data_IF_297661452876
#
_entry.id   IF_297661452876
#
_cell.length_a   1.000
_cell.length_b   1.000
_cell.length_c   1.000
_cell.angle_alpha   90.00
_cell.angle_beta   90.00
_cell.angle_gamma   90.00
#
_symmetry.space_group_name_H-M   'P 1'
#
loop_
_entity.id
_entity.type
_entity.pdbx_description
1 polymer ?
#
# COMPACT_ATOMS: atom_id res chain seq x y z
N UNK A 1 37.25 24.54 29.93
CA UNK A 1 37.62 23.63 28.60
C UNK A 1 36.77 22.43 29.90
N UNK A 2 35.20 22.16 29.47
CA UNK A 2 35.06 21.14 28.96
C UNK A 2 34.34 20.96 28.29
N UNK A 3 34.27 19.94 26.70
CA UNK A 3 33.40 19.88 25.49
C UNK A 3 32.89 18.95 25.63
N UNK A 4 31.57 18.99 25.95
CA UNK A 4 30.48 18.13 25.85
C UNK A 4 30.01 18.45 24.28
N UNK A 5 30.27 17.33 23.87
CA UNK A 5 29.50 17.62 22.83
C UNK A 5 27.70 17.42 22.38
N UNK A 6 27.35 17.87 22.53
CA UNK A 6 25.22 17.37 22.31
C UNK A 6 25.39 16.70 21.17
N UNK A 7 25.18 15.18 21.38
CA UNK A 7 24.81 14.23 20.46
C UNK A 7 23.50 14.56 20.15
N UNK A 8 22.67 15.49 20.38
CA UNK A 8 21.22 15.26 20.70
C UNK A 8 20.58 16.40 19.35
N UNK A 9 21.98 17.00 18.67
CA UNK A 9 21.16 18.23 17.59
C UNK A 9 21.22 16.93 16.01
N UNK A 10 19.70 16.46 15.40
CA UNK A 10 18.79 16.58 14.49
C UNK A 10 18.04 15.19 15.05
N UNK A 11 16.63 15.76 14.90
CA UNK A 11 15.65 14.62 14.76
C UNK A 11 15.83 14.18 13.60
N UNK A 12 15.56 13.08 12.80
CA UNK A 12 14.94 12.52 11.45
C UNK A 12 13.69 12.27 10.94
N UNK A 13 13.66 14.25 11.03
CA UNK A 13 12.45 14.59 10.29
C UNK A 13 12.15 14.43 8.77
N UNK A 14 13.26 14.20 7.95
CA UNK A 14 13.07 14.88 6.75
C UNK A 14 13.37 13.56 5.86
N UNK A 15 13.52 12.46 6.48
CA UNK A 15 13.95 11.51 5.17
C UNK A 15 13.08 10.46 5.39
N UNK A 16 11.86 10.44 5.96
CA UNK A 16 10.79 9.28 6.24
C UNK A 16 9.87 9.78 5.36
N UNK A 17 9.33 10.81 4.73
CA UNK A 17 8.47 11.17 3.60
C UNK A 17 9.21 10.90 2.02
N UNK A 18 10.58 10.84 2.21
CA UNK A 18 11.30 10.83 0.59
C UNK A 18 10.62 8.88 0.73
N UNK A 19 11.14 8.06 1.79
CA UNK A 19 10.70 6.46 1.62
C UNK A 19 9.50 6.61 1.51
N UNK A 20 8.53 7.62 1.98
CA UNK A 20 6.92 6.93 1.82
C UNK A 20 6.33 7.17 0.36
N UNK A 21 6.83 8.30 -0.68
CA UNK A 21 6.60 8.38 -1.85
C UNK A 21 6.92 7.17 -2.71
N UNK A 22 8.53 6.75 -2.40
CA UNK A 22 8.97 5.62 -3.05
C UNK A 22 8.45 4.27 -3.11
N UNK A 23 7.54 3.95 -1.49
CA UNK A 23 6.92 3.06 -1.68
C UNK A 23 5.51 2.65 -1.95
N UNK A 24 4.98 3.98 -2.10
CA UNK A 24 3.61 4.73 -2.51
C UNK A 24 3.89 4.00 -4.21
N UNK A 25 4.70 4.64 -4.95
CA UNK A 25 5.25 3.98 -6.52
C UNK A 25 5.32 2.68 -6.20
N UNK A 26 5.74 2.13 -5.75
CA UNK A 26 6.38 0.82 -5.84
C UNK A 26 5.06 -0.28 -5.68
N UNK A 27 4.47 -0.04 -4.84
CA UNK A 27 2.61 -0.45 -4.72
C UNK A 27 1.36 -0.17 -5.93
N UNK A 28 1.73 1.13 -6.77
CA UNK A 28 1.01 1.53 -7.22
C UNK A 28 1.37 0.90 -8.93
N UNK A 29 2.65 0.99 -8.78
CA UNK A 29 3.47 0.06 -10.17
C UNK A 29 2.84 -1.46 -10.50
N UNK A 30 2.45 -2.07 -9.03
CA UNK A 30 2.58 -3.62 -8.34
C UNK A 30 0.91 -3.96 -8.91
N UNK A 31 -0.10 -2.71 -8.53
CA UNK A 31 -1.51 -2.45 -8.89
C UNK A 31 -1.85 -2.93 -10.48
N UNK A 32 -0.86 -1.99 -10.75
CA UNK A 32 -1.02 -1.93 -12.79
C UNK A 32 -0.48 -3.11 -13.55
N UNK A 33 0.64 -3.64 -12.79
CA UNK A 33 1.60 -4.47 -13.71
C UNK A 33 0.33 -5.73 -14.25
N UNK A 34 -0.17 -6.21 -15.42
CA UNK A 34 -0.50 -6.89 -16.09
C UNK A 34 0.09 -8.58 -15.65
N UNK A 35 0.71 -8.83 -15.45
CA UNK A 35 1.72 -10.32 -15.23
C UNK A 35 1.31 -10.46 -14.46
N UNK A 36 0.74 -9.67 -12.99
CA UNK A 36 0.47 -10.12 -11.80
C UNK A 36 -0.72 -9.78 -11.68
N UNK A 37 -1.34 -11.38 -11.90
CA UNK A 37 -2.62 -12.00 -12.21
C UNK A 37 -3.18 -11.32 -10.67
N UNK A 38 -2.84 -11.42 -9.13
CA UNK A 38 -3.26 -11.23 -8.22
C UNK A 38 -2.54 -10.17 -7.23
N UNK A 39 -2.58 -9.12 -7.81
CA UNK A 39 -2.05 -7.87 -6.85
C UNK A 39 -2.49 -7.37 -5.84
N UNK A 40 -3.64 -7.88 -5.59
CA UNK A 40 -4.51 -7.79 -4.31
C UNK A 40 -3.56 -8.75 -3.50
N UNK A 41 -3.32 -9.65 -3.40
CA UNK A 41 -2.72 -10.81 -2.57
C UNK A 41 -1.15 -9.91 -2.63
N UNK A 42 -0.88 -9.65 -3.71
CA UNK A 42 0.57 -9.12 -3.61
C UNK A 42 0.91 -8.14 -2.69
N UNK A 43 -0.03 -7.17 -3.31
CA UNK A 43 -0.42 -5.83 -2.02
C UNK A 43 -0.07 -6.05 -0.54
N UNK A 44 -1.12 -6.76 -0.14
CA UNK A 44 -1.31 -7.71 1.01
C UNK A 44 0.19 -8.10 1.62
N UNK A 45 0.48 -9.26 0.70
CA UNK A 45 1.99 -9.65 1.20
C UNK A 45 3.16 -8.95 1.51
N UNK A 46 3.22 -7.64 0.36
CA UNK A 46 4.64 -6.44 0.71
C UNK A 46 3.92 -5.69 1.71
N UNK A 47 2.86 -5.58 2.66
CA UNK A 47 2.62 -4.80 3.49
C UNK A 47 2.81 -5.67 4.66
N UNK A 48 3.10 -6.69 4.39
CA UNK A 48 3.51 -7.23 5.33
C UNK A 48 5.37 -7.66 5.84
N UNK A 49 5.72 -7.00 5.10
CA UNK A 49 7.64 -7.05 5.10
C UNK A 49 8.21 -6.40 6.53
N UNK A 50 7.34 -4.83 6.59
CA UNK A 50 7.80 -4.07 7.34
C UNK A 50 6.67 -2.87 7.97
N UNK A 51 6.81 -2.30 8.96
CA UNK A 51 6.30 -1.58 9.57
C UNK A 51 6.12 -0.13 8.32
N UNK A 52 7.10 0.02 7.34
CA UNK A 52 7.05 1.35 7.07
C UNK A 52 5.77 0.89 5.49
N UNK A 53 6.16 -0.39 4.82
CA UNK A 53 5.51 -1.01 4.25
C UNK A 53 4.17 -1.50 4.21
N UNK A 54 4.01 -1.54 5.79
CA UNK A 54 2.40 -1.90 6.38
C UNK A 54 1.56 -0.29 6.07
N UNK A 55 2.20 0.92 6.70
CA UNK A 55 2.16 2.25 6.71
C UNK A 55 1.99 2.64 5.17
N UNK A 56 2.22 2.45 4.04
CA UNK A 56 2.22 3.01 2.76
C UNK A 56 1.07 2.51 2.11
N UNK A 57 0.70 1.14 2.60
CA UNK A 57 -0.46 0.70 2.31
C UNK A 57 -1.55 0.87 2.91
N UNK A 58 -1.22 1.05 4.00
CA UNK A 58 -3.03 1.46 4.58
C UNK A 58 -3.34 2.72 4.54
N UNK A 59 -2.47 3.78 4.85
CA UNK A 59 -2.52 5.35 4.37
C UNK A 59 -2.84 5.46 2.85
N UNK A 60 -3.25 4.93 2.00
CA UNK A 60 -3.41 5.05 0.36
C UNK A 60 -4.44 4.62 0.34
N UNK A 61 -5.35 5.05 -0.02
CA UNK A 61 -6.69 4.50 -0.33
C UNK A 61 -6.96 4.51 -2.02
N UNK A 62 -5.75 4.80 -2.41
CA UNK A 62 -5.88 5.04 -3.91
C UNK A 62 -5.27 3.55 -4.84
N UNK A 63 -4.51 2.69 -4.19
CA UNK A 63 -4.08 1.56 -4.05
C UNK A 63 -5.11 0.93 -3.75
N UNK A 64 -5.58 0.84 -2.72
CA UNK A 64 -6.65 -0.23 -2.67
C UNK A 64 -7.71 0.04 -3.89
N UNK A 65 -8.06 1.37 -4.28
CA UNK A 65 -9.12 1.44 -5.06
C UNK A 65 -8.60 0.75 -7.05
N UNK A 66 -7.29 0.78 -6.80
CA UNK A 66 -6.57 0.09 -8.11
C UNK A 66 -6.94 -1.57 -7.94
N UNK A 67 -7.09 -2.10 -6.98
CA UNK A 67 -6.98 -3.95 -6.70
C UNK A 67 -8.32 -4.64 -6.26
N UNK A 68 -9.43 -3.63 -7.55
CA UNK A 68 -10.73 -3.99 -7.24
C UNK A 68 -10.72 -4.99 -8.71
N UNK A 69 -10.36 -6.08 -8.25
CA UNK A 69 -11.03 -7.46 -9.66
C UNK A 69 -11.50 -8.14 -8.61
N UNK A 70 -13.10 -8.22 -9.73
CA UNK A 70 -13.88 -8.92 -9.20
C UNK A 70 -13.98 -10.72 -9.19
N UNK A 71 -13.25 -11.29 -9.86
CA UNK A 71 -12.66 -12.43 -9.89
C UNK A 71 -11.74 -12.88 -9.13
N UNK A 72 -11.22 -11.84 -8.45
CA UNK A 72 -10.38 -12.47 -7.39
C UNK A 72 -11.52 -12.20 -5.66
N UNK A 73 -12.04 -11.21 -5.89
CA UNK A 73 -13.05 -10.67 -4.50
C UNK A 73 -13.79 -12.13 -4.80
N UNK A 74 -14.21 -12.48 -5.77
CA UNK A 74 -15.18 -13.62 -5.45
C UNK A 74 -14.91 -14.50 -4.92
N UNK A 75 -13.36 -14.83 -5.48
CA UNK A 75 -13.15 -16.29 -4.11
C UNK A 75 -12.90 -16.09 -3.16
N UNK A 76 -12.50 -14.83 -2.08
CA UNK A 76 -12.20 -14.43 -0.62
C UNK A 76 -13.15 -14.53 0.07
N UNK A 77 -13.42 -14.85 1.35
CA UNK A 77 -14.35 -14.18 2.28
C UNK A 77 -15.01 -12.72 2.52
N UNK A 78 -16.29 -13.06 2.64
CA UNK A 78 -16.90 -11.45 2.48
C UNK A 78 -16.86 -10.36 3.32
N UNK A 79 -15.87 -10.54 4.16
CA UNK A 79 -15.02 -9.72 5.11
C UNK A 79 -14.06 -9.33 4.41
N UNK A 80 -13.37 -10.07 3.33
CA UNK A 80 -12.34 -9.81 2.55
C UNK A 80 -12.71 -9.01 1.81
N UNK A 81 -13.86 -8.63 1.16
CA UNK A 81 -14.02 -7.98 0.38
C UNK A 81 -14.36 -6.66 0.52
N UNK A 82 -15.35 -6.25 2.06
CA UNK A 82 -15.63 -5.14 2.85
C UNK A 82 -14.43 -4.93 2.86
N UNK A 83 -13.43 -5.04 3.97
CA UNK A 83 -12.21 -4.38 3.92
C UNK A 83 -11.65 -3.68 2.49
N UNK A 84 -11.17 -4.68 1.66
CA UNK A 84 -11.10 -3.82 0.43
C UNK A 84 -11.68 -2.81 0.12
N UNK A 85 -12.96 -2.97 0.21
CA UNK A 85 -13.51 -1.95 -0.20
C UNK A 85 -13.90 -0.72 0.45
N UNK A 86 -13.54 -0.84 2.00
CA UNK A 86 -13.49 -0.06 2.79
C UNK A 86 -11.77 0.97 2.99
N UNK A 87 -11.32 -0.06 2.40
CA UNK A 87 -10.07 0.67 2.57
C UNK A 87 -9.59 1.95 0.85
N UNK A 88 -10.08 1.57 -0.16
CA UNK A 88 -10.42 2.44 -1.02
C UNK A 88 -11.24 3.60 -0.72
N UNK A 89 -11.98 4.06 0.20
CA UNK A 89 -12.79 5.27 0.73
C UNK A 89 -13.49 6.08 -0.57
N UNK A 90 -13.11 7.22 -0.92
CA UNK A 90 -13.60 8.06 -2.07
C UNK A 90 -12.61 7.69 -3.07
N UNK A 91 -11.96 6.95 -2.98
CA UNK A 91 -10.56 6.81 -4.48
C UNK A 91 -11.58 6.67 -5.70
N UNK A 92 -10.90 7.13 -6.80
CA UNK A 92 -11.59 6.24 -8.15
C UNK A 92 -10.81 5.21 -8.22
N UNK A 93 -12.19 3.94 -8.73
CA UNK A 93 -12.32 2.58 -8.63
C UNK A 93 -11.68 2.16 -10.27
N UNK A 94 -10.77 0.72 -9.88
CA UNK A 94 -10.17 0.19 -11.30
C UNK A 94 -10.72 -0.95 -10.96
N UNK A 95 -12.20 -1.39 -11.54
CA UNK A 95 -12.45 -2.62 -11.37
C UNK A 95 -12.54 -3.11 -12.63
N UNK A 96 -11.87 -4.74 -12.50
CA UNK A 96 -11.06 -5.59 -13.73
C UNK A 96 -12.29 -6.81 -13.37
N UNK A 97 -12.63 -7.48 -14.23
CA UNK A 97 -13.27 -8.56 -14.31
C UNK A 97 -13.39 -9.17 -15.57
N UNK A 98 -13.03 -10.39 -15.84
CA UNK A 98 -12.84 -11.39 -16.64
C UNK A 98 -13.89 -12.36 -17.34
N UNK A 99 -14.62 -11.41 -18.88
CA UNK A 99 -15.77 -12.29 -18.62
C UNK A 99 -15.94 -13.96 -19.32
N UNK A 100 -17.10 -14.76 -18.57
CA UNK A 100 -16.89 -15.98 -18.45
C UNK A 100 -16.30 -16.39 -19.91
#
# INVERSE_FOLDING_TARGET
>A
MNNTVDLQARAPESHAYEDADILSLIFDINAEVPSIKDALTFTRIYSQVCRAWRGAALDSTFIWGKLIDLDVLDKGADEWRSEVVKRSGDSPLWIKATAP
#
